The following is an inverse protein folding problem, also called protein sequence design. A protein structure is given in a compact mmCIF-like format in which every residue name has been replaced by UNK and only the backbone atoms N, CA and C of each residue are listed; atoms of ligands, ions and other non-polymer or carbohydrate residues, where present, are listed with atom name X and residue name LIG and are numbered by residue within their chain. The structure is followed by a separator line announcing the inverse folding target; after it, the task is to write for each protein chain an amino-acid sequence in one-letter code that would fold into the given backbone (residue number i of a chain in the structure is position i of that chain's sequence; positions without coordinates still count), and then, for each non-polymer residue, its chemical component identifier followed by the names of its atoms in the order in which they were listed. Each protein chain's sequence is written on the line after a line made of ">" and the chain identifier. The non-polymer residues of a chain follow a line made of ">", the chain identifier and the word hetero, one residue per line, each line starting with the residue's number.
data_IF_046402305065
#
_entry.id   IF_046402305065
#
_cell.length_a   1.000
_cell.length_b   1.000
_cell.length_c   1.000
_cell.angle_alpha   90.00
_cell.angle_beta   90.00
_cell.angle_gamma   90.00
#
_symmetry.space_group_name_H-M   'P 1'
#
loop_
_entity.id
_entity.type
_entity.pdbx_description
1 polymer ?
#
# COMPACT_ATOMS: atom_id res chain seq x y z
N UNK A 1 8.99 -6.54 4.34
CA UNK A 1 8.34 -5.15 4.51
C UNK A 1 7.19 -4.77 6.22
N UNK A 2 7.85 -3.65 6.49
CA UNK A 2 6.64 -3.55 7.62
C UNK A 2 5.37 -2.01 7.17
N UNK A 3 4.53 -3.09 7.42
CA UNK A 3 3.17 -2.05 7.30
C UNK A 3 2.82 -1.27 8.37
N UNK A 4 3.06 0.68 8.28
CA UNK A 4 2.42 0.70 9.48
C UNK A 4 1.33 1.85 8.97
N UNK A 5 0.58 1.57 9.86
CA UNK A 5 -0.74 2.31 9.83
C UNK A 5 -0.78 3.66 10.81
N UNK A 6 -0.97 4.35 9.68
CA UNK A 6 -1.67 5.75 10.47
C UNK A 6 -2.84 6.46 10.62
N UNK A 7 -3.64 6.77 11.88
CA UNK A 7 -4.43 7.33 12.06
C UNK A 7 -5.00 8.51 11.06
N UNK A 8 -4.40 8.73 10.07
CA UNK A 8 -4.00 10.40 9.69
C UNK A 8 -4.41 9.92 8.32
N UNK A 9 -5.47 9.43 7.43
CA UNK A 9 -5.65 10.00 5.74
C UNK A 9 -7.35 8.89 5.69
N UNK A 10 -7.73 9.12 4.95
CA UNK A 10 -8.82 8.72 4.53
C UNK A 10 -8.92 7.42 3.32
N UNK A 11 -7.71 7.05 3.21
CA UNK A 11 -7.41 6.59 2.37
C UNK A 11 -7.01 4.57 2.75
N UNK A 12 -8.30 3.68 1.82
CA UNK A 12 -7.35 2.49 2.35
C UNK A 12 -6.12 2.28 1.39
N UNK A 13 -5.80 0.60 1.59
CA UNK A 13 -4.46 0.22 0.99
C UNK A 13 -3.87 0.95 -0.08
N UNK A 14 -4.64 1.52 -0.91
CA UNK A 14 -4.26 2.35 -2.51
C UNK A 14 -3.24 3.30 -1.88
N UNK A 15 -3.69 4.12 -0.89
CA UNK A 15 -2.43 5.46 -0.49
C UNK A 15 -1.07 4.63 -0.16
N UNK A 16 -0.60 3.84 0.58
CA UNK A 16 0.54 3.50 0.70
C UNK A 16 1.14 2.97 -0.23
N UNK A 17 0.61 2.07 -1.29
CA UNK A 17 1.01 1.53 -2.62
C UNK A 17 1.19 2.26 -3.59
N UNK A 18 0.39 3.28 -3.39
CA UNK A 18 0.44 4.10 -4.99
C UNK A 18 1.55 4.95 -4.67
N UNK A 19 1.77 5.26 -3.10
CA UNK A 19 2.99 5.94 -2.98
C UNK A 19 4.56 5.52 -3.03
N UNK A 20 4.51 3.97 -2.73
CA UNK A 20 5.97 3.20 -3.14
C UNK A 20 5.70 2.82 -4.22
N UNK A 21 4.71 2.48 -5.33
CA UNK A 21 5.39 2.04 -6.32
C UNK A 21 4.38 2.99 -7.44
N UNK A 22 3.82 4.29 -7.49
CA UNK A 22 3.28 4.60 -8.41
C UNK A 22 2.30 4.36 -8.61
N UNK A 23 0.92 5.15 -8.72
CA UNK A 23 -0.39 5.55 -9.11
C UNK A 23 -0.24 4.05 -10.05
N UNK A 24 0.46 4.36 -11.32
CA UNK A 24 0.14 3.17 -11.97
C UNK A 24 1.37 2.00 -11.82
N UNK A 25 1.88 1.55 -10.93
CA UNK A 25 2.74 0.64 -10.76
C UNK A 25 4.07 0.82 -10.95
N UNK A 26 4.58 1.92 -11.80
CA UNK A 26 5.75 2.01 -12.96
C UNK A 26 6.58 3.24 -11.97
N UNK A 27 6.50 3.47 -10.89
CA UNK A 27 7.45 4.22 -10.02
C UNK A 27 9.19 3.95 -10.58
N UNK A 28 9.87 5.05 -11.36
CA UNK A 28 11.22 4.82 -11.85
C UNK A 28 12.13 4.35 -10.58
N UNK A 29 12.77 3.08 -10.19
CA UNK A 29 13.49 2.56 -9.58
C UNK A 29 12.53 1.82 -8.51
N UNK A 30 11.54 2.00 -8.58
CA UNK A 30 10.39 0.92 -7.23
C UNK A 30 10.51 -0.59 -7.80
N UNK A 31 10.71 -1.07 -6.71
CA UNK A 31 10.68 -2.63 -7.06
C UNK A 31 10.53 -3.53 -6.05
N UNK A 32 9.03 -4.56 -6.08
CA UNK A 32 8.99 -5.26 -4.88
C UNK A 32 10.34 -6.35 -4.52
N UNK A 33 10.23 -6.03 -3.61
CA UNK A 33 11.47 -7.02 -3.22
C UNK A 33 11.21 -8.56 -2.64
N UNK A 34 9.50 -8.83 -2.39
CA UNK A 34 8.90 -9.79 -1.69
C UNK A 34 7.41 -9.18 -1.40
N UNK A 35 7.10 -10.38 -1.93
CA UNK A 35 5.11 -10.29 -1.63
C UNK A 35 4.20 -9.77 -2.40
N UNK A 36 3.18 -9.61 -2.76
CA UNK A 36 2.29 -8.55 -3.92
C UNK A 36 1.23 -7.13 -2.98
N UNK A 37 1.78 -6.35 -4.00
CA UNK A 37 1.05 -4.84 -3.37
C UNK A 37 -0.46 -5.21 -3.42
N UNK A 38 -0.68 -5.90 -4.13
CA UNK A 38 -2.44 -6.13 -4.56
C UNK A 38 -2.94 -7.08 -3.27
N UNK A 39 -2.29 -7.84 -2.47
CA UNK A 39 -2.15 -8.94 -1.13
C UNK A 39 -2.62 -7.44 -0.28
N UNK A 40 -1.88 -6.97 0.21
CA UNK A 40 -1.06 -5.79 1.21
C UNK A 40 -2.30 -4.69 0.82
N UNK A 41 -2.74 -4.55 -0.25
CA UNK A 41 -3.79 -3.80 -0.06
C UNK A 41 -5.12 -4.17 0.61
N UNK A 42 -5.45 -5.33 -0.09
CA UNK A 42 -6.77 -6.07 0.54
C UNK A 42 -6.59 -6.46 1.84
N UNK A 43 -5.48 -6.82 2.23
CA UNK A 43 -5.28 -6.94 3.95
C UNK A 43 -5.65 -5.26 4.95
N UNK A 44 -5.10 -4.20 4.04
CA UNK A 44 -5.67 -2.96 4.27
C UNK A 44 -6.75 -2.46 4.36
N UNK A 45 -7.43 -2.74 3.06
CA UNK A 45 -9.00 -2.13 3.02
C UNK A 45 -10.23 -3.61 3.73
N UNK A 46 -9.71 -4.49 4.12
CA UNK A 46 -10.14 -5.40 5.18
C UNK A 46 -10.11 -5.46 6.62
N UNK A 47 -9.39 -4.19 7.04
CA UNK A 47 -8.70 -3.67 8.32
C UNK A 47 -10.20 -2.89 9.11
N UNK A 48 -10.26 -3.56 9.83
CA UNK A 48 -11.95 -2.86 10.75
C UNK A 48 -11.42 -1.51 11.38
N UNK A 49 -10.23 -1.38 11.44
CA UNK A 49 -9.86 0.17 12.08
C UNK A 49 -9.59 1.41 10.47
N UNK A 50 -10.13 2.39 10.58
CA UNK A 50 -10.37 3.28 9.50
C UNK A 50 -9.75 4.77 10.66
#
# INVERSE_FOLDING_TARGET
>A
MIVKFHPRGRGGGAGPVDYLLGKDRQREGASVLQGKPEEVRELIDASPYV
#
